data_IF_039637543427
#
_entry.id   IF_039637543427
#
_cell.length_a   1.000
_cell.length_b   1.000
_cell.length_c   1.000
_cell.angle_alpha   90.00
_cell.angle_beta   90.00
_cell.angle_gamma   90.00
#
_symmetry.space_group_name_H-M   'P 1'
#
loop_
_entity.id
_entity.type
_entity.pdbx_description
1 polymer ?
#
# COMPACT_ATOMS: atom_id res chain seq x y z
N UNK A 1 -3.53 19.30 15.73
CA UNK A 1 -2.50 18.02 15.11
C UNK A 1 -3.27 17.99 14.10
N UNK A 2 -2.24 17.80 12.63
CA UNK A 2 -2.04 17.14 11.59
C UNK A 2 -2.83 15.83 11.83
N UNK A 3 -3.46 14.95 11.07
CA UNK A 3 -3.65 13.37 10.67
C UNK A 3 -2.32 13.39 9.68
N UNK A 4 -2.54 11.31 9.83
CA UNK A 4 -1.24 10.67 8.99
C UNK A 4 -1.59 11.59 7.79
N UNK A 5 -0.26 11.89 7.26
CA UNK A 5 0.04 12.31 6.22
C UNK A 5 0.53 11.06 4.83
N UNK A 6 0.48 11.59 3.42
CA UNK A 6 0.64 10.66 2.26
C UNK A 6 2.02 10.21 2.73
N UNK A 7 2.54 9.06 2.12
CA UNK A 7 3.85 9.36 2.06
C UNK A 7 4.71 9.77 0.85
N UNK A 8 5.42 10.49 0.55
CA UNK A 8 6.09 11.22 -0.44
C UNK A 8 5.98 10.44 -1.87
N UNK A 9 6.16 9.02 -2.00
CA UNK A 9 6.30 8.30 -3.10
C UNK A 9 5.70 7.23 -2.46
N UNK A 10 4.83 6.06 -3.59
CA UNK A 10 4.74 4.92 -3.56
C UNK A 10 6.28 4.06 -3.47
N UNK A 11 6.35 2.99 -2.22
CA UNK A 11 7.84 2.66 -2.04
C UNK A 11 8.27 1.72 -2.87
N UNK A 12 9.46 1.09 -3.17
CA UNK A 12 9.75 0.37 -4.30
C UNK A 12 9.79 -1.07 -4.06
N UNK A 13 8.97 -1.68 -2.83
CA UNK A 13 8.09 -2.39 -2.59
C UNK A 13 6.84 -2.78 -2.73
N UNK A 14 6.14 -1.54 -2.93
CA UNK A 14 4.45 -1.66 -2.80
C UNK A 14 4.16 -2.02 -3.97
N UNK A 15 2.92 -2.86 -3.08
CA UNK A 15 2.19 -3.55 -3.78
C UNK A 15 1.05 -3.32 -5.23
N UNK A 16 0.96 -1.55 -5.46
CA UNK A 16 0.51 -1.37 -6.42
C UNK A 16 1.54 -0.89 -7.20
N UNK A 17 2.66 -0.57 -7.57
CA UNK A 17 3.64 -0.72 -8.65
C UNK A 17 3.50 -1.14 -9.01
N UNK A 18 3.39 -1.09 -10.85
CA UNK A 18 3.57 -2.49 -11.78
C UNK A 18 5.02 -2.90 -12.08
N UNK A 19 6.06 -2.22 -11.53
CA UNK A 19 7.30 -2.58 -11.84
C UNK A 19 8.16 -3.28 -10.48
N UNK A 20 6.88 -3.95 -9.57
CA UNK A 20 7.07 -4.53 -8.13
C UNK A 20 7.57 -6.06 -8.68
N UNK A 21 8.57 -6.97 -8.17
CA UNK A 21 8.72 -7.96 -8.29
C UNK A 21 7.76 -8.60 -7.70
N UNK A 22 6.53 -9.70 -8.18
CA UNK A 22 5.95 -10.66 -7.89
C UNK A 22 6.45 -11.05 -6.37
N UNK A 23 5.71 -11.85 -5.20
CA UNK A 23 5.68 -12.72 -4.33
C UNK A 23 6.82 -11.95 -3.21
N UNK A 24 6.43 -10.52 -2.94
CA UNK A 24 7.42 -9.65 -1.62
C UNK A 24 6.58 -10.07 -0.66
N UNK A 25 5.58 -10.07 -0.47
CA UNK A 25 4.84 -9.45 0.53
C UNK A 25 3.77 -11.02 0.92
N UNK A 26 3.77 -11.34 2.27
CA UNK A 26 2.81 -12.64 2.61
C UNK A 26 1.16 -12.18 1.61
N UNK A 27 0.52 -13.43 1.52
CA UNK A 27 -0.76 -13.83 1.01
C UNK A 27 -1.91 -12.34 1.35
N UNK A 28 -1.43 -12.59 2.97
CA UNK A 28 -2.74 -11.98 3.66
C UNK A 28 -2.28 -9.90 3.41
N UNK A 29 -1.65 -9.42 3.07
CA UNK A 29 -1.19 -8.21 2.78
C UNK A 29 -1.82 -7.86 1.62
N UNK A 30 -1.67 -9.14 0.47
CA UNK A 30 -2.06 -9.14 -1.13
C UNK A 30 -3.94 -9.34 -1.16
N UNK A 31 -4.16 -9.60 -0.08
CA UNK A 31 -5.88 -9.96 0.61
C UNK A 31 -6.40 -9.13 0.72
N UNK A 32 -5.88 -7.95 1.59
CA UNK A 32 -6.24 -6.89 1.93
C UNK A 32 -7.22 -5.86 0.69
N UNK A 33 -6.15 -5.90 -0.51
CA UNK A 33 -6.13 -5.04 -1.21
C UNK A 33 -7.05 -4.78 -2.36
N UNK A 34 -8.32 -5.95 -2.43
CA UNK A 34 -9.59 -5.90 -3.08
C UNK A 34 -10.41 -5.56 -2.24
N UNK A 35 -10.25 -5.26 -0.90
CA UNK A 35 -11.08 -4.21 -0.14
C UNK A 35 -11.81 -2.76 -0.24
N UNK A 36 -10.91 -2.22 -1.21
CA UNK A 36 -11.11 -1.25 -1.74
C UNK A 36 -11.46 -1.19 -3.17
N UNK A 37 -11.44 -1.83 -4.10
CA UNK A 37 -11.87 -1.92 -5.14
C UNK A 37 -12.65 -1.20 -5.94
N UNK A 38 -14.31 -1.48 -5.47
CA UNK A 38 -15.32 -1.11 -5.03
C UNK A 38 -15.74 0.20 -5.46
N UNK A 39 -16.79 0.62 -5.95
CA UNK A 39 -17.27 2.30 -5.82
C UNK A 39 -17.90 2.31 -4.24
N UNK A 40 -17.36 3.58 -3.44
CA UNK A 40 -17.29 3.65 -2.33
C UNK A 40 -18.43 3.10 -1.76
N UNK A 41 -20.09 2.79 -1.91
CA UNK A 41 -20.83 2.16 -0.95
C UNK A 41 -20.85 0.69 -1.56
N UNK A 42 -19.97 0.21 -1.84
CA UNK A 42 -19.40 -0.99 -1.93
C UNK A 42 -17.96 -1.36 -0.73
N UNK A 43 -17.72 -0.23 -0.70
CA UNK A 43 -15.88 -0.70 -0.09
C UNK A 43 -16.31 -1.39 1.17
N UNK A 44 -16.19 -2.16 1.30
CA UNK A 44 -16.14 -2.97 2.98
C UNK A 44 -14.88 -2.83 3.98
N UNK A 45 -14.17 -1.08 3.79
CA UNK A 45 -13.34 -0.91 4.66
C UNK A 45 -13.22 0.08 4.80
N UNK A 46 -13.47 0.69 6.00
CA UNK A 46 -13.15 1.94 6.57
C UNK A 46 -11.54 2.31 7.01
N UNK A 47 -10.81 1.46 6.86
CA UNK A 47 -9.92 1.30 7.64
C UNK A 47 -8.44 1.86 6.56
N UNK A 48 -7.76 2.70 7.05
CA UNK A 48 -6.86 3.38 6.55
C UNK A 48 -5.50 2.67 5.72
N UNK A 49 -5.35 2.61 4.83
CA UNK A 49 -3.75 1.34 4.70
C UNK A 49 -2.58 2.41 4.57
N UNK A 50 -1.67 1.80 5.57
CA UNK A 50 -0.71 2.47 5.93
C UNK A 50 0.25 2.23 5.55
N UNK A 51 1.43 2.60 5.04
CA UNK A 51 2.70 2.24 4.51
C UNK A 51 3.37 1.18 5.30
N UNK A 52 4.13 -0.01 4.81
CA UNK A 52 4.71 -0.55 5.46
C UNK A 52 6.09 -0.42 5.92
N UNK A 53 6.60 0.55 4.42
CA UNK A 53 8.07 1.13 4.88
C UNK A 53 7.76 2.32 5.50
N UNK A 54 6.77 2.67 5.74
CA UNK A 54 7.09 4.52 6.39
C UNK A 54 6.48 4.43 7.70
N UNK A 55 6.86 5.88 8.36
CA UNK A 55 6.39 6.06 9.97
C UNK A 55 5.00 6.52 10.18
N UNK A 56 4.17 5.89 10.10
CA UNK A 56 2.84 6.66 10.17
C UNK A 56 2.48 7.12 8.72
N UNK A 57 2.89 6.56 7.87
CA UNK A 57 2.34 7.62 6.46
C UNK A 57 1.21 6.70 6.25
N UNK A 58 0.40 6.91 5.02
CA UNK A 58 -0.94 6.65 4.51
C UNK A 58 0.14 5.73 3.36
N UNK A 59 0.01 4.56 2.41
CA UNK A 59 0.20 4.25 1.77
C UNK A 59 0.31 5.06 0.35
N UNK A 60 1.10 5.86 -0.10
CA UNK A 60 1.30 6.40 -1.15
C UNK A 60 0.98 5.60 -2.49
N UNK A 61 0.94 4.15 -2.94
CA UNK A 61 0.24 3.54 -3.82
C UNK A 61 -0.84 2.90 -3.61
N UNK A 62 -1.26 2.93 -2.71
CA UNK A 62 -3.04 2.84 -2.29
C UNK A 62 -3.84 4.09 -2.90
N UNK A 63 -3.45 5.01 -2.58
CA UNK A 63 -3.72 6.78 -2.79
C UNK A 63 -3.84 6.79 -4.36
N UNK A 64 -2.41 6.83 -4.62
CA UNK A 64 -2.72 7.20 -6.31
C UNK A 64 -3.17 5.65 -6.96
N UNK A 65 -3.48 4.84 -6.97
CA UNK A 65 -4.18 3.87 -7.73
C UNK A 65 -5.73 4.25 -8.44
N UNK A 66 -6.16 5.42 -7.92
CA UNK A 66 -7.00 6.19 -8.37
C UNK A 66 -7.35 7.52 -7.79
N UNK A 67 -8.40 8.08 -8.05
CA UNK A 67 -9.17 9.33 -7.60
C UNK A 67 -9.06 8.74 -6.09
N UNK A 68 -8.14 9.74 -4.65
CA UNK A 68 -8.09 9.55 -3.56
C UNK A 68 -9.79 9.62 -3.08
N UNK A 69 -10.43 10.90 -3.45
CA UNK A 69 -12.02 11.10 -3.27
C UNK A 69 -12.80 9.69 -2.92
N UNK A 70 -12.53 8.87 -4.07
CA UNK A 70 -12.79 7.51 -4.42
C UNK A 70 -13.35 6.96 -3.16
N UNK A 71 -11.99 6.95 -2.34
CA UNK A 71 -12.14 6.05 -1.16
C UNK A 71 -12.80 6.00 0.01
N UNK A 72 -13.44 4.88 0.43
CA UNK A 72 -14.29 6.02 1.68
C UNK A 72 -13.47 6.11 2.89
N UNK A 73 -12.60 4.88 3.27
CA UNK A 73 -11.10 5.42 4.11
C UNK A 73 -11.04 6.77 4.44
N UNK A 74 -10.54 7.12 3.06
CA UNK A 74 -9.98 8.23 2.99
C UNK A 74 -10.84 9.91 3.39
N UNK A 75 -12.11 9.61 2.65
CA UNK A 75 -13.41 10.47 3.15
C UNK A 75 -13.46 10.48 4.71
N UNK A 76 -13.30 9.71 4.82
CA UNK A 76 -13.93 9.49 6.71
C UNK A 76 -12.63 9.86 7.66
N UNK A 77 -11.82 9.29 6.97
CA UNK A 77 -10.23 9.73 8.14
C UNK A 77 -10.10 11.28 7.72
N UNK A 78 -10.15 11.88 6.60
CA UNK A 78 -9.94 13.48 6.38
C UNK A 78 -10.83 14.12 7.72
N UNK A 79 -12.53 13.33 6.97
CA UNK A 79 -13.34 14.10 7.97
C UNK A 79 -13.19 14.18 10.11
N UNK A 80 -12.72 13.15 10.07
CA UNK A 80 -12.68 12.51 11.64
C UNK A 80 -10.96 13.34 12.03
N UNK A 81 -10.58 14.09 10.62
CA UNK A 81 -9.10 14.61 11.19
C UNK A 81 -8.21 13.25 11.46
N UNK A 82 -8.06 12.06 11.28
CA UNK A 82 -6.89 11.19 11.01
C UNK A 82 -6.19 10.99 10.74
N UNK A 83 -6.74 12.06 9.25
CA UNK A 83 -5.48 11.84 7.83
C UNK A 83 -6.07 13.55 7.47
N UNK A 84 -4.63 14.19 6.90
CA UNK A 84 -4.12 15.09 6.27
C UNK A 84 -4.82 15.48 5.27
N UNK A 85 -5.60 16.47 4.76
CA UNK A 85 -6.11 16.79 3.46
C UNK A 85 -5.08 16.74 2.38
N UNK A 86 -4.04 16.59 2.51
CA UNK A 86 -3.00 16.22 1.26
C UNK A 86 -3.56 14.91 0.75
N UNK A 87 -3.76 13.95 1.53
CA UNK A 87 -4.25 12.18 1.37
C UNK A 87 -5.06 12.68 0.23
N UNK A 88 -6.54 13.23 0.39
CA UNK A 88 -7.38 13.56 -0.63
C UNK A 88 -6.65 13.86 -1.90
N UNK A 89 -5.76 14.90 -1.61
CA UNK A 89 -5.32 15.51 -3.05
C UNK A 89 -3.98 14.83 -3.73
N UNK A 90 -3.81 13.50 -2.88
CA UNK A 90 -2.62 12.94 -3.54
C UNK A 90 -2.43 12.33 -5.08
N UNK A 91 -1.61 12.13 -5.75
CA UNK A 91 -1.16 12.22 -7.21
C UNK A 91 0.44 11.71 -7.10
N UNK A 92 0.84 10.93 -7.83
CA UNK A 92 1.78 10.16 -8.68
C UNK A 92 1.82 10.04 -9.94
N UNK A 93 3.50 9.73 -10.48
CA UNK A 93 3.95 9.94 -11.52
C UNK A 93 4.14 7.92 -11.94
N UNK A 94 4.65 7.70 -10.63
CA UNK A 94 4.55 5.79 -10.44
C UNK A 94 3.70 5.60 -11.13
N UNK A 95 4.05 4.56 -12.11
CA UNK A 95 2.92 3.31 -12.74
C UNK A 95 2.30 2.67 -11.34
N UNK A 96 1.26 2.33 -11.40
CA UNK A 96 0.41 1.75 -10.53
C UNK A 96 -0.76 0.72 -11.53
N UNK A 97 -0.83 -0.58 -10.82
CA UNK A 97 -2.06 -0.94 -11.23
C UNK A 97 -3.09 -0.53 -10.64
N UNK A 98 -4.21 -0.59 -11.59
CA UNK A 98 -5.71 -0.10 -11.51
C UNK A 98 -6.68 -0.26 -10.36
N UNK A 99 -6.54 -1.33 -10.19
CA UNK A 99 -7.10 -2.04 -9.02
C UNK A 99 -6.26 -2.80 -7.51
N UNK A 100 -6.31 -3.17 -6.85
CA UNK A 100 -5.99 -3.37 -5.72
C UNK A 100 -6.09 -5.23 -6.18
N UNK A 101 -7.37 -5.66 -6.44
CA UNK A 101 -7.21 -6.86 -7.22
C UNK A 101 -5.93 -7.67 -8.03
N UNK A 102 -5.91 -6.16 -8.83
CA UNK A 102 -4.66 -6.36 -10.20
C UNK A 102 -3.47 -6.39 -9.85
N UNK A 103 -3.23 -5.91 -8.53
CA UNK A 103 -2.14 -5.94 -7.45
C UNK A 103 -2.15 -6.91 -7.00
N UNK A 104 -2.70 -7.49 -6.20
CA UNK A 104 -2.70 -8.30 -5.50
C UNK A 104 -2.69 -10.02 -6.59
N UNK A 105 -3.27 -10.06 -7.55
CA UNK A 105 -3.15 -11.29 -9.03
C UNK A 105 -1.84 -11.48 -8.94
N UNK A 106 -0.87 -9.77 -9.54
CA UNK A 106 0.13 -9.87 -9.38
C UNK A 106 1.08 -10.41 -8.47
N UNK A 107 0.84 -10.15 -7.27
CA UNK A 107 1.74 -9.82 -6.22
C UNK A 107 1.87 -11.24 -5.48
N UNK A 108 0.74 -12.36 -5.83
CA UNK A 108 0.87 -13.34 -5.58
C UNK A 108 0.88 -14.39 -6.39
N UNK A 109 1.38 -14.03 -7.87
CA UNK A 109 1.87 -15.32 -8.79
C UNK A 109 3.06 -15.72 -8.67
N UNK A 110 3.90 -15.51 -7.78
CA UNK A 110 5.41 -15.84 -7.04
C UNK A 110 5.55 -15.98 -6.07
N UNK A 111 4.55 -16.56 -5.54
CA UNK A 111 4.75 -16.19 -4.28
C UNK A 111 5.24 -18.12 -3.22
N UNK A 112 4.96 -18.89 -4.02
CA UNK A 112 5.53 -20.20 -3.83
C UNK A 112 7.23 -20.57 -4.21
N UNK A 113 7.34 -19.33 -5.07
CA UNK A 113 9.05 -19.71 -5.63
C UNK A 113 9.30 -18.31 -5.93
N UNK A 114 9.82 -17.22 -4.82
CA UNK A 114 9.55 -16.13 -5.62
C UNK A 114 11.12 -15.88 -6.24
N UNK A 115 11.04 -14.86 -7.35
CA UNK A 115 12.23 -14.53 -7.99
C UNK A 115 13.66 -13.86 -7.46
N UNK A 116 15.05 -13.75 -7.82
CA UNK A 116 16.07 -13.47 -7.55
C UNK A 116 15.98 -11.92 -6.82
N UNK A 117 15.13 -11.03 -7.69
CA UNK A 117 14.75 -10.00 -7.59
C UNK A 117 13.25 -9.56 -6.46
N UNK A 118 13.07 -10.26 -6.07
CA UNK A 118 12.16 -10.34 -5.08
C UNK A 118 12.25 -10.68 -3.58
N UNK A 119 12.93 -11.24 -3.88
CA UNK A 119 14.64 -12.25 -2.16
C UNK A 119 15.27 -11.13 -2.34
N UNK A 120 15.70 -10.45 -3.32
CA UNK A 120 16.70 -9.20 -2.96
C UNK A 120 15.87 -8.13 -2.29
N UNK A 121 14.46 -7.83 -2.76
CA UNK A 121 13.90 -6.85 -2.17
C UNK A 121 12.92 -7.14 -0.52
N UNK A 122 13.52 -8.22 -0.27
CA UNK A 122 12.55 -9.03 0.93
C UNK A 122 13.89 -8.94 1.88
N UNK A 123 15.15 -9.42 1.40
CA UNK A 123 16.11 -8.86 2.14
C UNK A 123 16.70 -7.39 2.40
N UNK A 124 16.20 -6.55 1.57
CA UNK A 124 16.78 -5.00 1.78
C UNK A 124 15.49 -4.60 2.75
N UNK A 125 14.29 -5.18 2.61
CA UNK A 125 13.23 -4.96 3.71
C UNK A 125 13.37 -5.21 4.94
N UNK A 126 13.71 -6.77 5.26
CA UNK A 126 14.09 -7.44 6.79
C UNK A 126 15.26 -6.61 7.38
N UNK A 127 16.18 -6.23 5.99
CA UNK A 127 17.32 -5.35 7.04
C UNK A 127 16.70 -3.86 7.61
N UNK A 128 16.26 -3.22 6.51
CA UNK A 128 16.07 -1.78 7.37
C UNK A 128 14.90 -2.14 8.15
N UNK A 129 13.87 -3.67 8.06
CA UNK A 129 13.21 -2.79 9.75
C UNK A 129 13.76 -3.34 10.86
N UNK A 130 14.92 -3.99 10.89
CA UNK A 130 15.80 -4.75 11.96
C UNK A 130 16.58 -3.49 12.36
N UNK A 131 17.12 -2.49 11.62
CA UNK A 131 17.56 -1.10 11.77
C UNK A 131 16.39 -0.12 12.59
N UNK A 132 15.54 -0.13 12.30
CA UNK A 132 14.58 0.67 12.62
C UNK A 132 13.92 0.10 13.85
N UNK A 133 14.13 -0.73 13.95
CA UNK A 133 13.62 -1.40 15.80
C UNK A 133 12.65 -2.04 15.25
N UNK A 134 12.37 -2.59 14.53
CA UNK A 134 10.66 -3.44 14.08
C UNK A 134 11.34 -4.38 13.21
N UNK A 135 11.61 -5.37 14.01
CA UNK A 135 11.88 -6.87 13.16
C UNK A 135 10.44 -7.22 12.39
N UNK A 136 10.97 -7.99 11.32
CA UNK A 136 9.43 -8.56 10.85
C UNK A 136 9.87 -10.37 11.43
N UNK A 137 8.88 -10.66 11.82
CA UNK A 137 8.46 -11.96 13.12
C UNK A 137 8.14 -12.95 11.76
N UNK A 138 8.51 -13.70 11.59
CA UNK A 138 8.37 -15.22 10.86
C UNK A 138 6.81 -15.93 11.67
#
# INVERSE_FOLDING_TARGET
MTGAMPRRSPCASCPYRQNVPSGIWHPDEYAKLARYDGPTHEQAAVAVFSCHQGDGDVCAGWLGHRDPADLLAVRIGVVSGDLDPSCAEYTTDVPLFESGAAAAAHGCRDIPAPGVDAQAAIGKIVRTRQIAGNPVTS
#
